data_IF_738830526889
#
_entry.id   IF_738830526889
#
_cell.length_a   1.000
_cell.length_b   1.000
_cell.length_c   1.000
_cell.angle_alpha   90.00
_cell.angle_beta   90.00
_cell.angle_gamma   90.00
#
_symmetry.space_group_name_H-M   'P 1'
#
loop_
_entity.id
_entity.type
_entity.pdbx_description
1 polymer ?
#
# COMPACT_ATOMS: atom_id res chain seq x y z
N UNK A 1 -1.97 9.73 7.46
CA UNK A 1 -1.92 8.63 8.62
C UNK A 1 -0.48 7.89 8.68
N UNK A 2 -0.50 7.39 9.21
CA UNK A 2 0.54 5.44 9.47
C UNK A 2 -0.94 4.63 9.08
N UNK A 3 -1.55 3.84 8.49
CA UNK A 3 -2.78 3.50 7.84
C UNK A 3 -2.43 2.33 9.44
N UNK A 4 -3.50 2.35 10.31
CA UNK A 4 -3.95 1.37 11.01
C UNK A 4 -4.26 0.16 10.62
N UNK A 5 -3.23 -0.60 11.28
CA UNK A 5 -3.03 -2.09 10.81
C UNK A 5 -3.96 -3.08 11.77
N UNK A 6 -4.83 -4.12 11.52
CA UNK A 6 -5.41 -5.29 12.34
C UNK A 6 -4.74 -6.50 12.01
N UNK A 7 -4.70 -7.02 12.89
CA UNK A 7 -4.18 -8.70 12.66
C UNK A 7 -4.95 -9.00 13.15
N UNK A 8 -5.09 -9.96 12.34
CA UNK A 8 -6.05 -11.29 12.53
C UNK A 8 -5.56 -12.67 12.70
N UNK A 9 -5.71 -13.51 13.76
CA UNK A 9 -5.17 -14.53 13.65
C UNK A 9 -6.23 -15.48 13.36
N UNK A 10 -6.04 -16.94 12.99
CA UNK A 10 -7.30 -17.66 12.66
C UNK A 10 -7.45 -18.55 13.26
N UNK A 11 -8.71 -19.50 13.67
CA UNK A 11 -9.06 -20.68 14.26
C UNK A 11 -8.32 -21.66 13.62
N UNK A 12 -7.42 -22.60 14.77
CA UNK A 12 -6.61 -23.62 14.93
C UNK A 12 -8.25 -24.94 15.57
N UNK A 13 -7.39 -26.36 15.36
CA UNK A 13 -8.41 -27.22 15.49
C UNK A 13 -8.20 -27.32 17.01
N UNK A 14 -7.14 -26.89 17.78
CA UNK A 14 -7.20 -27.03 19.03
C UNK A 14 -7.49 -25.44 19.86
N UNK A 15 -7.49 -24.47 19.00
CA UNK A 15 -8.01 -23.10 19.28
C UNK A 15 -9.33 -22.78 19.53
N UNK A 16 -9.88 -23.57 18.20
CA UNK A 16 -11.08 -23.45 17.82
C UNK A 16 -12.09 -21.35 17.99
N UNK A 17 -11.33 -20.72 18.44
CA UNK A 17 -11.88 -19.30 18.07
C UNK A 17 -10.67 -18.83 17.34
N UNK A 18 -11.21 -17.42 17.22
CA UNK A 18 -10.50 -16.71 15.90
C UNK A 18 -9.73 -15.23 17.01
N UNK A 19 -8.71 -14.79 17.30
CA UNK A 19 -8.42 -13.66 17.72
C UNK A 19 -7.94 -12.80 17.06
N UNK A 20 -8.37 -11.12 17.42
CA UNK A 20 -7.15 -9.96 16.76
C UNK A 20 -7.10 -8.93 17.25
N UNK A 21 -6.16 -8.51 16.78
CA UNK A 21 -6.15 -6.82 17.49
C UNK A 21 -5.32 -6.30 16.58
N UNK A 22 -5.67 -4.60 16.92
CA UNK A 22 -5.49 -3.12 16.60
C UNK A 22 -3.88 -2.62 16.51
N UNK A 23 -3.16 -1.84 15.50
CA UNK A 23 -2.24 -1.37 15.77
C UNK A 23 -2.83 0.01 15.34
N UNK A 24 -2.42 1.37 16.06
CA UNK A 24 -2.46 2.25 16.08
C UNK A 24 -1.31 3.13 16.05
N UNK A 25 -1.22 4.98 15.26
CA UNK A 25 -0.23 5.25 15.89
C UNK A 25 0.63 5.61 17.21
N UNK A 26 -0.28 5.80 18.01
CA UNK A 26 -0.96 6.21 19.25
C UNK A 26 -0.97 4.86 20.36
N UNK A 27 -1.38 3.28 19.89
CA UNK A 27 -1.61 2.50 20.50
C UNK A 27 -1.54 1.76 19.92
N UNK A 28 -1.48 0.40 20.94
CA UNK A 28 -1.86 -1.12 20.43
C UNK A 28 -3.18 -1.66 21.12
N UNK A 29 -4.01 -1.95 20.82
CA UNK A 29 -5.54 -2.76 21.41
C UNK A 29 -4.89 -3.91 22.43
N UNK A 30 -5.62 -4.26 23.03
CA UNK A 30 -6.04 -5.69 23.48
C UNK A 30 -6.29 -6.60 22.77
N UNK A 31 -5.58 -7.82 22.96
CA UNK A 31 -5.66 -8.98 22.38
C UNK A 31 -7.56 -9.43 22.44
N UNK A 32 -8.29 -9.62 21.26
CA UNK A 32 -9.55 -9.68 21.55
C UNK A 32 -10.13 -10.87 20.64
N UNK A 33 -11.40 -11.76 21.40
CA UNK A 33 -11.51 -13.38 21.25
C UNK A 33 -13.06 -12.75 19.77
N UNK A 34 -13.01 -13.51 19.00
CA UNK A 34 -14.40 -13.72 17.99
C UNK A 34 -15.06 -14.34 18.41
N UNK A 35 -15.80 -14.14 19.24
CA UNK A 35 -16.96 -15.28 19.82
C UNK A 35 -18.19 -15.99 18.62
N UNK A 36 -19.20 -16.23 18.92
CA UNK A 36 -20.65 -16.20 17.83
C UNK A 36 -21.35 -15.49 18.19
N UNK A 37 -21.67 -14.52 19.14
CA UNK A 37 -22.24 -13.02 19.20
C UNK A 37 -21.11 -11.92 18.12
N UNK A 38 -20.37 -12.38 17.83
CA UNK A 38 -19.20 -10.88 16.92
C UNK A 38 -18.48 -12.06 16.01
N UNK A 39 -19.45 -11.89 14.84
CA UNK A 39 -18.97 -12.41 13.86
C UNK A 39 -17.87 -11.76 12.69
N UNK A 40 -17.28 -12.00 11.61
CA UNK A 40 -16.40 -11.70 11.50
C UNK A 40 -16.45 -10.03 10.82
N UNK A 41 -17.83 -10.17 9.91
CA UNK A 41 -18.34 -8.89 9.65
C UNK A 41 -18.30 -7.66 10.71
N UNK A 42 -18.78 -7.95 11.25
CA UNK A 42 -18.26 -6.72 12.64
C UNK A 42 -17.17 -6.30 12.79
N UNK A 43 -15.85 -6.87 12.30
CA UNK A 43 -14.67 -6.14 12.04
C UNK A 43 -14.64 -5.30 10.82
N UNK A 44 -15.39 -4.97 10.17
CA UNK A 44 -15.53 -4.21 9.17
C UNK A 44 -15.27 -3.01 9.12
N UNK A 45 -16.20 -2.65 10.64
CA UNK A 45 -15.83 -1.20 11.24
C UNK A 45 -14.79 -1.08 11.98
N UNK A 46 -14.16 -2.36 12.09
CA UNK A 46 -12.63 -1.66 13.42
C UNK A 46 -11.57 -0.79 12.72
N UNK A 47 -11.03 -0.29 13.30
CA UNK A 47 -9.68 0.39 12.47
C UNK A 47 -8.97 -0.64 11.59
N UNK A 48 -8.10 -0.20 10.69
CA UNK A 48 -7.56 -1.08 10.23
C UNK A 48 -8.21 -2.56 9.61
N UNK A 49 -9.57 -2.76 9.34
CA UNK A 49 -9.68 -3.36 8.74
C UNK A 49 -9.76 -3.40 7.19
N UNK A 50 -9.40 -2.03 6.27
CA UNK A 50 -8.76 -2.02 5.04
C UNK A 50 -7.00 -2.36 4.96
N UNK A 51 -5.92 -2.45 6.13
CA UNK A 51 -4.78 -3.18 5.76
C UNK A 51 -4.59 -4.41 7.05
N UNK A 52 -4.93 -5.52 6.50
CA UNK A 52 -5.13 -6.85 7.45
C UNK A 52 -4.25 -7.81 7.60
N UNK A 53 -3.41 -7.84 8.42
CA UNK A 53 -2.10 -9.10 7.96
C UNK A 53 -3.06 -10.34 8.91
N UNK A 54 -3.63 -11.81 7.84
CA UNK A 54 -3.99 -12.55 8.53
C UNK A 54 -2.70 -13.68 8.65
N UNK A 55 -3.03 -14.11 10.41
CA UNK A 55 -1.77 -15.43 10.83
C UNK A 55 -2.48 -17.21 10.21
N UNK A 56 -2.27 -17.81 9.91
CA UNK A 56 -2.15 -18.99 9.57
C UNK A 56 -1.89 -19.52 10.29
N UNK A 57 -2.75 -20.93 11.29
CA UNK A 57 -2.55 -21.77 12.21
C UNK A 57 -1.06 -22.65 11.55
N UNK A 58 -0.47 -23.02 12.36
CA UNK A 58 0.95 -23.79 11.61
C UNK A 58 0.13 -25.19 11.49
N UNK A 59 -0.64 -25.96 12.02
CA UNK A 59 -1.28 -27.18 11.62
C UNK A 59 -1.76 -27.15 9.88
N UNK A 60 -1.74 -26.02 9.19
CA UNK A 60 -2.46 -25.78 8.35
C UNK A 60 -0.81 -25.88 6.92
N UNK A 61 -0.29 -25.60 8.01
CA UNK A 61 1.09 -25.41 6.37
C UNK A 61 1.94 -26.69 6.83
N UNK A 62 2.72 -26.44 5.92
CA UNK A 62 3.60 -27.81 5.42
C UNK A 62 5.17 -27.40 5.48
N UNK A 63 6.32 -26.89 6.48
CA UNK A 63 7.13 -26.74 7.18
C UNK A 63 8.58 -28.06 6.11
N UNK A 64 9.80 -27.21 5.35
CA UNK A 64 10.36 -28.63 4.20
C UNK A 64 11.58 -27.54 4.65
N UNK A 65 12.89 -28.29 4.20
CA UNK A 65 13.90 -28.07 3.93
C UNK A 65 13.92 -28.92 3.25
N UNK A 66 14.84 -28.44 2.00
CA UNK A 66 14.71 -29.23 0.41
C UNK A 66 16.26 -28.74 -0.06
N UNK A 67 16.72 -29.79 -0.46
CA UNK A 67 18.26 -29.99 -0.86
C UNK A 67 18.02 -30.00 -2.47
N UNK A 68 18.81 -28.53 -2.87
CA UNK A 68 18.97 -28.26 -4.41
C UNK A 68 20.02 -28.97 -4.84
N UNK A 69 19.85 -29.29 -6.25
CA UNK A 69 20.69 -30.35 -6.77
C UNK A 69 22.20 -29.36 -7.19
N UNK A 70 22.16 -27.97 -7.50
CA UNK A 70 23.09 -26.78 -7.10
C UNK A 70 23.01 -25.36 -6.93
N UNK A 71 23.58 -24.63 -6.21
CA UNK A 71 23.09 -23.45 -5.76
C UNK A 71 22.42 -22.50 -6.57
N UNK A 72 22.55 -22.90 -7.99
CA UNK A 72 22.08 -21.71 -8.96
C UNK A 72 20.55 -22.47 -9.42
N UNK A 73 20.14 -23.41 -8.96
CA UNK A 73 19.09 -24.19 -9.05
C UNK A 73 17.91 -23.34 -9.51
N UNK A 74 16.86 -23.35 -10.47
CA UNK A 74 15.51 -22.09 -10.37
C UNK A 74 15.02 -22.97 -9.82
N UNK A 75 14.23 -21.99 -8.61
CA UNK A 75 13.46 -22.13 -7.57
C UNK A 75 11.87 -21.51 -8.63
N UNK A 76 11.23 -22.92 -8.89
CA UNK A 76 9.71 -22.23 -9.41
C UNK A 76 8.66 -22.98 -8.68
N UNK A 77 7.66 -23.00 -8.48
CA UNK A 77 6.24 -23.78 -8.30
C UNK A 77 6.51 -25.51 -8.19
N UNK A 78 6.61 -25.49 -9.97
CA UNK A 78 6.67 -26.46 -10.13
C UNK A 78 8.08 -27.28 -9.36
N UNK A 79 9.21 -26.65 -9.60
CA UNK A 79 10.19 -27.65 -8.74
C UNK A 79 9.97 -27.47 -7.61
N UNK A 80 9.89 -26.91 -6.68
CA UNK A 80 9.52 -26.93 -5.20
C UNK A 80 8.34 -28.26 -4.87
N UNK A 81 7.60 -28.24 -5.64
CA UNK A 81 6.09 -29.13 -5.94
C UNK A 81 7.32 -30.63 -6.24
N UNK A 82 7.79 -30.83 -7.14
CA UNK A 82 8.93 -31.97 -7.09
C UNK A 82 10.12 -32.34 -6.13
N UNK A 83 10.48 -31.28 -5.83
CA UNK A 83 11.06 -31.45 -4.88
C UNK A 83 10.94 -31.92 -3.62
N UNK A 84 9.58 -31.59 -3.02
CA UNK A 84 8.79 -31.70 -2.14
C UNK A 84 8.24 -33.55 -2.49
N UNK A 85 7.82 -33.65 -3.48
CA UNK A 85 6.46 -34.78 -3.70
C UNK A 85 7.09 -35.74 -2.82
N UNK A 86 7.95 -36.86 -2.36
CA UNK A 86 8.32 -37.69 -1.86
C UNK A 86 7.65 -37.40 -0.19
N UNK A 87 7.37 -36.16 0.13
CA UNK A 87 7.39 -35.58 1.37
C UNK A 87 6.08 -35.43 1.91
N UNK A 88 5.22 -35.43 0.76
CA UNK A 88 4.14 -34.93 1.09
C UNK A 88 2.94 -35.92 1.50
N UNK A 89 1.73 -35.20 2.21
CA UNK A 89 0.72 -35.64 3.07
C UNK A 89 0.10 -36.69 1.90
N UNK A 90 -0.29 -35.72 0.66
CA UNK A 90 -1.21 -36.14 -0.62
C UNK A 90 -0.48 -35.45 -1.48
N UNK A 91 0.10 -36.09 -2.64
CA UNK A 91 0.74 -35.70 -3.86
C UNK A 91 -0.40 -35.28 -4.97
N UNK A 92 -1.79 -35.10 -4.76
CA UNK A 92 -2.90 -34.90 -5.40
C UNK A 92 -3.19 -33.58 -5.58
N UNK A 93 -2.65 -33.11 -4.34
CA UNK A 93 -3.33 -31.68 -3.80
C UNK A 93 -1.88 -30.51 -4.79
N UNK A 94 -2.54 -29.45 -4.97
CA UNK A 94 -1.91 -28.31 -5.52
C UNK A 94 -1.31 -27.21 -4.32
N UNK A 95 -0.13 -27.90 -3.96
CA UNK A 95 0.82 -26.37 -2.93
C UNK A 95 0.82 -25.31 -2.99
N UNK A 96 0.63 -24.40 -2.77
CA UNK A 96 1.59 -23.14 -2.67
C UNK A 96 2.58 -22.71 -1.93
N UNK A 97 3.87 -22.59 -2.70
CA UNK A 97 5.48 -23.18 -2.08
C UNK A 97 5.57 -21.62 -1.24
N UNK A 98 6.31 -20.92 -0.73
CA UNK A 98 6.98 -19.81 -0.24
C UNK A 98 8.30 -20.09 0.10
N UNK A 99 8.88 -19.68 -0.54
CA UNK A 99 10.46 -19.78 -0.20
C UNK A 99 10.77 -18.94 0.71
N UNK A 100 11.38 -19.45 2.36
CA UNK A 100 11.37 -18.21 3.51
C UNK A 100 12.90 -17.94 3.87
N UNK A 101 13.94 -19.23 3.36
CA UNK A 101 15.15 -19.12 3.82
C UNK A 101 15.96 -19.73 2.40
N UNK A 102 17.10 -19.28 1.51
CA UNK A 102 17.73 -19.80 0.74
C UNK A 102 19.29 -19.79 1.37
N UNK A 103 19.82 -20.72 1.80
CA UNK A 103 21.28 -21.05 1.75
C UNK A 103 22.55 -22.03 1.01
N UNK A 104 23.16 -21.63 0.17
CA UNK A 104 23.70 -22.32 -0.89
C UNK A 104 22.84 -23.52 -1.63
N UNK A 105 22.77 -24.39 -1.21
CA UNK A 105 21.85 -25.84 -1.67
C UNK A 105 20.66 -26.13 -0.87
N UNK A 106 20.61 -25.88 0.34
CA UNK A 106 19.63 -25.94 1.01
C UNK A 106 18.69 -24.94 1.27
N UNK A 107 17.27 -24.90 0.96
CA UNK A 107 16.17 -24.19 0.58
C UNK A 107 15.25 -24.63 1.89
N UNK A 108 14.65 -23.47 2.51
CA UNK A 108 13.58 -23.37 3.64
C UNK A 108 12.41 -23.07 3.04
N UNK A 109 11.16 -23.83 2.67
CA UNK A 109 9.90 -23.71 2.60
C UNK A 109 8.86 -23.80 3.34
N UNK A 110 7.74 -23.12 3.40
CA UNK A 110 6.78 -23.15 3.90
C UNK A 110 5.39 -23.73 2.32
N UNK A 111 4.63 -24.69 2.84
CA UNK A 111 3.73 -24.96 2.21
C UNK A 111 2.36 -24.59 2.35
N UNK A 112 1.08 -24.02 1.46
CA UNK A 112 -0.43 -23.88 2.16
C UNK A 112 -0.82 -25.12 0.85
N UNK A 113 -1.94 -25.40 1.50
CA UNK A 113 -2.70 -26.10 -0.06
C UNK A 113 -3.47 -24.73 -0.70
N UNK A 114 -3.38 -24.74 -1.53
CA UNK A 114 -3.83 -23.11 -2.15
C UNK A 114 -5.15 -23.25 -2.10
N UNK A 115 -6.32 -24.25 -2.24
CA UNK A 115 -7.50 -24.45 -1.90
C UNK A 115 -7.84 -23.70 -0.73
N UNK A 116 -7.02 -24.01 0.44
CA UNK A 116 -7.34 -23.62 1.94
C UNK A 116 -6.71 -22.07 2.16
N UNK A 117 -5.91 -21.72 1.56
CA UNK A 117 -5.36 -20.49 1.50
C UNK A 117 -6.65 -19.19 0.58
N UNK A 118 -7.02 -20.05 -0.38
CA UNK A 118 -8.11 -19.09 -1.11
C UNK A 118 -9.35 -18.87 -0.09
N UNK A 119 -10.29 -19.93 0.57
CA UNK A 119 -10.91 -19.96 0.99
C UNK A 119 -10.58 -18.79 2.37
N UNK A 120 -9.58 -18.90 2.64
CA UNK A 120 -9.73 -17.74 3.75
C UNK A 120 -9.89 -16.40 3.27
N UNK A 121 -9.16 -16.17 1.94
CA UNK A 121 -9.00 -14.76 1.93
C UNK A 121 -10.36 -14.64 1.37
N UNK A 122 -11.32 -15.59 0.50
CA UNK A 122 -12.30 -15.21 0.20
C UNK A 122 -13.46 -15.04 1.09
N UNK A 123 -13.18 -15.76 2.33
CA UNK A 123 -13.98 -15.50 4.00
C UNK A 123 -14.09 -13.81 4.47
N UNK A 124 -12.58 -13.84 4.38
CA UNK A 124 -12.46 -12.03 4.68
C UNK A 124 -12.66 -11.33 3.85
N UNK A 125 -11.83 -11.24 2.78
CA UNK A 125 -13.03 -10.78 1.49
C UNK A 125 -14.22 -10.31 1.49
N UNK A 126 -15.12 -11.15 2.11
CA UNK A 126 -16.74 -11.34 1.83
C UNK A 126 -17.07 -10.63 3.75
N UNK A 127 -16.33 -10.55 4.34
CA UNK A 127 -16.70 -9.79 5.36
C UNK A 127 -16.23 -8.20 5.66
N UNK A 128 -16.15 -7.88 4.71
CA UNK A 128 -15.30 -6.82 3.90
C UNK A 128 -13.95 -6.51 4.49
N UNK A 129 -12.99 -7.38 4.99
CA UNK A 129 -11.70 -7.43 5.17
C UNK A 129 -10.79 -7.45 4.02
N UNK A 130 -9.66 -6.31 3.96
CA UNK A 130 -8.50 -6.24 2.82
C UNK A 130 -7.33 -6.46 3.90
N UNK A 131 -6.99 -8.09 3.31
CA UNK A 131 -5.85 -9.09 3.74
C UNK A 131 -4.93 -8.78 3.40
N UNK A 132 -3.76 -7.64 3.87
CA UNK A 132 -2.68 -7.14 3.07
C UNK A 132 -0.93 -7.87 3.23
N UNK A 133 -1.65 -9.01 3.66
CA UNK A 133 -0.39 -10.23 4.04
C UNK A 133 -1.06 -10.97 5.19
N UNK A 134 -0.21 -12.58 4.71
CA UNK A 134 -0.80 -13.15 4.88
C UNK A 134 0.51 -13.95 5.40
N UNK A 135 0.56 -14.82 6.93
CA UNK A 135 1.66 -14.95 7.54
C UNK A 135 1.64 -16.44 8.23
N UNK A 136 2.29 -17.56 8.52
CA UNK A 136 2.70 -18.54 9.48
C UNK A 136 2.65 -17.96 10.80
N UNK A 137 1.56 -18.63 11.61
CA UNK A 137 1.03 -17.99 13.23
C UNK A 137 2.54 -18.62 13.88
N UNK A 138 3.08 -18.13 15.24
CA UNK A 138 4.12 -18.24 15.75
C UNK A 138 5.53 -17.49 14.85
N UNK A 139 5.67 -17.01 13.58
CA UNK A 139 6.52 -16.40 13.04
C UNK A 139 7.11 -15.07 13.58
N UNK A 140 6.34 -14.60 14.89
CA UNK A 140 6.52 -13.29 15.17
C UNK A 140 7.38 -13.96 16.77
N UNK A 141 6.99 -15.20 17.44
CA UNK A 141 7.96 -15.39 18.52
C UNK A 141 9.59 -15.24 18.53
N UNK A 142 9.88 -14.77 19.76
CA UNK A 142 11.50 -14.73 19.48
C UNK A 142 11.78 -15.95 18.59
N UNK A 143 13.22 -15.79 18.16
CA UNK A 143 14.01 -16.98 17.69
C UNK A 143 15.59 -16.71 18.36
N UNK A 144 16.08 -17.62 18.67
CA UNK A 144 17.34 -17.82 19.53
C UNK A 144 17.98 -19.29 18.76
N UNK A 145 19.36 -19.36 17.97
CA UNK A 145 19.68 -20.73 17.93
C UNK A 145 19.51 -21.87 19.19
N UNK A 146 19.08 -22.64 18.85
CA UNK A 146 19.26 -24.33 19.84
C UNK A 146 18.08 -23.73 20.79
N UNK A 147 17.25 -22.73 20.48
CA UNK A 147 15.96 -22.69 21.96
C UNK A 147 14.42 -23.34 21.01
N UNK A 148 14.04 -23.32 21.77
CA UNK A 148 12.49 -23.56 21.80
C UNK A 148 11.65 -22.10 22.20
N UNK A 149 10.88 -21.92 21.51
CA UNK A 149 10.29 -20.71 22.42
C UNK A 149 8.59 -21.07 22.27
N UNK A 150 7.98 -21.36 23.58
CA UNK A 150 6.79 -21.91 23.55
C UNK A 150 5.82 -20.73 24.23
N UNK A 151 4.71 -20.06 24.06
CA UNK A 151 3.66 -19.39 24.56
C UNK A 151 2.44 -20.46 24.30
N UNK A 152 1.84 -20.48 26.26
CA UNK A 152 0.46 -20.89 26.20
C UNK A 152 -0.71 -20.26 25.96
N UNK A 153 -1.32 -21.11 25.19
CA UNK A 153 -2.55 -20.64 24.71
C UNK A 153 -4.18 -21.13 25.44
N UNK A 154 -3.49 -21.83 26.72
CA UNK A 154 -4.86 -22.26 27.54
C UNK A 154 -5.11 -23.76 27.07
N UNK A 155 -5.62 -24.43 25.69
CA UNK A 155 -5.89 -25.16 25.36
C UNK A 155 -4.40 -26.09 24.70
N UNK A 156 -3.95 -25.29 24.18
CA UNK A 156 -2.14 -25.76 23.37
C UNK A 156 -1.37 -24.96 23.90
N UNK A 157 -0.31 -24.98 22.92
CA UNK A 157 1.06 -24.15 22.94
C UNK A 157 0.98 -23.90 21.79
N UNK A 158 1.66 -22.65 21.26
CA UNK A 158 2.49 -22.48 19.85
C UNK A 158 4.05 -22.42 20.18
N UNK A 159 4.74 -23.13 19.40
CA UNK A 159 5.84 -23.53 19.76
C UNK A 159 6.63 -22.90 18.38
N UNK A 160 7.58 -22.19 19.06
CA UNK A 160 8.82 -22.37 17.30
C UNK A 160 10.22 -22.77 17.48
N UNK A 161 10.15 -23.75 17.21
CA UNK A 161 11.41 -25.12 17.60
C UNK A 161 12.44 -24.95 16.67
N UNK A 162 12.52 -23.91 15.54
CA UNK A 162 13.74 -23.93 14.59
C UNK A 162 13.21 -21.95 13.92
N UNK A 163 13.97 -21.59 13.18
CA UNK A 163 14.35 -20.35 12.58
C UNK A 163 12.88 -20.08 11.87
N UNK A 164 12.31 -21.47 10.89
CA UNK A 164 11.56 -21.09 10.46
C UNK A 164 10.02 -22.25 10.63
N UNK A 165 10.43 -23.16 11.30
CA UNK A 165 8.99 -23.90 11.64
C UNK A 165 8.70 -23.58 12.85
N UNK A 166 7.17 -23.52 12.77
CA UNK A 166 6.53 -23.05 13.71
C UNK A 166 5.19 -24.29 13.72
N UNK A 167 4.70 -24.41 15.16
CA UNK A 167 4.23 -25.66 15.55
C UNK A 167 2.98 -25.26 16.62
N UNK A 168 1.94 -25.67 16.72
CA UNK A 168 0.64 -25.77 17.74
C UNK A 168 0.27 -27.19 18.09
N UNK A 169 0.76 -27.41 19.30
CA UNK A 169 0.35 -28.63 20.02
C UNK A 169 -0.22 -28.75 21.31
N UNK A 170 -0.78 -29.75 21.57
CA UNK A 170 -1.36 -30.10 23.03
C UNK A 170 -0.30 -30.25 23.93
N UNK A 171 -0.68 -30.27 25.59
CA UNK A 171 0.31 -30.62 26.04
C UNK A 171 0.88 -31.71 26.09
N UNK A 172 0.19 -33.11 25.41
CA UNK A 172 0.51 -34.61 25.37
C UNK A 172 1.97 -35.13 24.38
N UNK A 173 1.27 -33.52 23.18
CA UNK A 173 2.44 -33.82 22.19
C UNK A 173 3.71 -33.48 22.32
N UNK A 174 3.52 -32.25 22.96
CA UNK A 174 4.92 -31.45 23.33
C UNK A 174 5.04 -32.03 24.22
N UNK A 175 4.51 -32.77 25.01
CA UNK A 175 6.03 -33.75 26.25
C UNK A 175 6.60 -35.23 25.56
N UNK A 176 5.86 -35.36 24.79
CA UNK A 176 6.46 -36.59 23.44
C UNK A 176 7.34 -35.61 22.71
N UNK A 177 7.41 -34.51 22.36
CA UNK A 177 8.14 -33.83 21.24
C UNK A 177 9.38 -33.26 22.33
N UNK A 178 9.54 -33.09 23.20
CA UNK A 178 10.53 -32.70 23.85
C UNK A 178 11.31 -33.79 24.74
N UNK A 179 10.63 -34.95 24.89
CA UNK A 179 11.59 -36.34 25.45
C UNK A 179 12.39 -36.77 24.12
N UNK A 180 11.72 -36.63 23.34
CA UNK A 180 12.28 -37.15 22.22
C UNK A 180 13.75 -36.28 21.59
N UNK A 181 13.37 -34.75 21.28
CA UNK A 181 14.07 -33.93 20.57
C UNK A 181 14.08 -32.80 21.89
N UNK A 182 14.89 -33.01 22.87
CA UNK A 182 15.44 -31.92 24.04
C UNK A 182 15.67 -30.72 23.21
N UNK A 183 15.63 -29.63 23.57
CA UNK A 183 15.99 -28.58 23.05
C UNK A 183 17.03 -27.79 23.97
N UNK A 184 18.34 -27.65 23.77
CA UNK A 184 19.92 -26.84 24.62
C UNK A 184 18.97 -25.61 25.90
N UNK A 185 18.39 -24.47 24.99
CA UNK A 185 17.78 -23.63 25.66
C UNK A 185 16.21 -23.59 25.58
N UNK A 186 15.52 -22.87 26.33
CA UNK A 186 14.08 -22.64 26.36
C UNK A 186 13.31 -21.71 26.83
N UNK A 187 12.74 -20.48 26.13
CA UNK A 187 12.14 -19.55 26.32
C UNK A 187 10.77 -19.96 26.49
N UNK A 188 9.90 -19.61 27.76
CA UNK A 188 8.80 -19.79 27.91
C UNK A 188 7.83 -18.85 28.41
N UNK A 189 6.71 -18.44 27.91
CA UNK A 189 5.33 -17.50 27.88
C UNK A 189 4.30 -18.11 28.68
N UNK A 190 4.65 -18.31 30.25
CA UNK A 190 3.46 -18.70 31.11
C UNK A 190 4.41 -20.00 31.62
N UNK A 191 3.68 -20.83 32.26
CA UNK A 191 3.82 -21.99 33.25
C UNK A 191 4.59 -23.36 32.15
N UNK A 192 5.83 -23.91 32.34
CA UNK A 192 5.91 -24.49 31.38
C UNK A 192 5.28 -26.28 31.79
N UNK A 193 5.04 -26.73 30.70
CA UNK A 193 4.19 -28.24 30.88
C UNK A 193 4.72 -28.75 31.89
N UNK A 194 3.88 -29.73 32.31
CA UNK A 194 4.80 -30.58 33.64
C UNK A 194 4.93 -31.63 32.31
N UNK A 195 6.64 -32.71 32.78
CA UNK A 195 7.05 -33.60 31.70
C UNK A 195 8.08 -32.81 30.82
N UNK A 196 7.67 -32.03 30.15
CA UNK A 196 8.48 -30.86 29.47
C UNK A 196 9.90 -31.57 30.75
N UNK A 197 11.26 -32.39 30.05
CA UNK A 197 12.10 -31.65 31.05
C UNK A 197 12.67 -29.89 30.66
N UNK A 198 13.16 -29.43 31.84
CA UNK A 198 13.53 -27.98 31.33
C UNK A 198 14.90 -27.91 30.62
N UNK A 199 15.22 -27.52 29.73
CA UNK A 199 15.96 -27.47 28.95
C UNK A 199 16.96 -26.49 29.98
N UNK A 200 18.39 -26.48 29.63
CA UNK A 200 18.91 -25.66 30.81
C UNK A 200 20.23 -24.52 30.29
N UNK A 201 19.84 -23.54 29.98
CA UNK A 201 18.92 -22.63 30.59
C UNK A 201 17.50 -22.56 30.10
N UNK A 202 16.40 -22.72 31.23
CA UNK A 202 15.06 -21.76 30.69
C UNK A 202 15.17 -20.88 31.52
N UNK A 203 14.17 -20.35 30.46
CA UNK A 203 13.78 -18.62 30.59
C UNK A 203 12.39 -18.58 30.47
N UNK A 204 11.65 -18.24 31.42
CA UNK A 204 10.17 -17.96 32.11
C UNK A 204 9.75 -16.27 32.11
N UNK A 205 8.49 -16.18 31.23
CA UNK A 205 8.48 -15.02 31.30
C UNK A 205 6.40 -15.47 31.85
N UNK A 206 5.89 -14.20 32.31
CA UNK A 206 4.86 -14.30 32.81
C UNK A 206 3.81 -14.40 31.46
N UNK A 207 2.45 -15.30 31.97
CA UNK A 207 1.61 -15.56 30.67
C UNK A 207 1.00 -14.29 30.32
N UNK A 208 1.40 -14.48 28.81
CA UNK A 208 0.72 -13.30 28.11
C UNK A 208 -0.21 -13.61 26.50
N UNK A 209 -0.79 -13.12 26.01
CA UNK A 209 -2.11 -13.43 24.82
C UNK A 209 -0.91 -13.62 23.71
N UNK A 210 0.10 -14.89 23.01
CA UNK A 210 0.81 -14.70 22.02
C UNK A 210 1.07 -13.54 20.69
N UNK A 211 -0.47 -13.43 20.53
CA UNK A 211 -0.55 -12.02 19.45
C UNK A 211 0.09 -10.70 19.91
N UNK A 212 -0.26 -10.86 21.60
CA UNK A 212 0.93 -9.32 21.96
C UNK A 212 2.20 -9.26 22.03
N UNK A 213 2.76 -10.53 21.38
CA UNK A 213 4.16 -10.32 20.91
C UNK A 213 4.19 -10.66 19.17
N UNK A 214 2.97 -9.66 18.78
CA UNK A 214 3.33 -9.48 17.33
C UNK A 214 3.97 -8.13 16.83
N UNK A 215 4.90 -8.16 16.62
CA UNK A 215 5.68 -6.57 15.89
C UNK A 215 5.41 -6.95 14.36
N UNK A 216 4.90 -5.31 14.09
CA UNK A 216 4.55 -5.13 12.19
C UNK A 216 5.99 -4.56 11.65
N UNK A 217 6.78 -5.98 12.09
CA UNK A 217 8.47 -5.72 11.38
C UNK A 217 8.18 -5.96 10.15
N UNK A 218 9.43 -5.72 9.28
CA UNK A 218 9.69 -5.47 7.62
C UNK A 218 10.27 -7.22 8.06
N UNK A 219 11.11 -7.48 9.02
CA UNK A 219 11.70 -9.06 8.80
C UNK A 219 10.57 -10.20 8.44
N UNK A 220 9.37 -10.06 8.88
CA UNK A 220 8.46 -11.00 8.19
C UNK A 220 7.65 -10.97 7.01
N UNK A 221 8.22 -9.97 5.89
CA UNK A 221 7.76 -10.10 5.30
C UNK A 221 8.52 -11.29 3.75
N UNK A 222 9.32 -12.08 4.22
CA UNK A 222 9.56 -13.55 3.70
C UNK A 222 9.18 -14.14 4.14
N UNK A 223 8.03 -14.22 4.88
CA UNK A 223 6.70 -15.82 5.16
C UNK A 223 5.32 -15.07 4.34
N UNK A 224 5.62 -13.94 3.36
CA UNK A 224 4.21 -13.25 3.27
C UNK A 224 3.95 -14.36 1.90
N UNK A 225 2.58 -15.30 2.57
CA UNK A 225 1.87 -15.71 0.98
C UNK A 225 1.47 -15.20 -0.26
N UNK A 226 1.10 -13.91 0.02
CA UNK A 226 0.70 -13.46 -0.79
C UNK A 226 1.29 -13.04 -2.40
N UNK A 227 1.90 -14.15 -2.93
CA UNK A 227 2.81 -13.96 -4.46
C UNK A 227 2.24 -15.15 -5.15
N UNK A 228 2.69 -14.82 -6.41
CA UNK A 228 2.72 -16.14 -7.19
C UNK A 228 1.13 -15.64 -8.01
N UNK A 229 0.09 -16.76 -7.63
CA UNK A 229 -1.11 -16.88 -8.06
C UNK A 229 -2.35 -15.82 -7.09
N UNK A 230 -1.52 -15.43 -5.92
CA UNK A 230 -2.43 -14.92 -4.98
C UNK A 230 -1.84 -13.89 -4.55
N UNK A 231 -0.71 -13.06 -5.33
CA UNK A 231 -0.53 -11.96 -5.22
C UNK A 231 -1.73 -10.58 -5.50
N UNK A 232 -2.20 -9.74 -4.41
CA UNK A 232 -2.71 -8.79 -4.96
C UNK A 232 -2.18 -7.90 -5.76
N UNK A 233 -3.01 -7.95 -7.09
CA UNK A 233 -2.84 -6.68 -7.74
C UNK A 233 -2.75 -5.03 -7.38
N UNK A 234 -1.51 -4.34 -6.70
CA UNK A 234 -1.95 -3.36 -6.63
C UNK A 234 -2.89 -2.37 -6.90
N UNK A 235 -4.31 -2.24 -6.41
CA UNK A 235 -4.93 -0.87 -6.57
C UNK A 235 -4.36 0.20 -6.29
N UNK A 236 -3.59 0.50 -7.26
CA UNK A 236 -3.27 1.84 -8.24
C UNK A 236 -4.11 2.64 -8.03
N UNK A 237 -4.43 3.38 -6.47
CA UNK A 237 -5.41 4.37 -6.45
C UNK A 237 -5.42 5.38 -7.55
N UNK A 238 -6.84 4.66 -8.28
CA UNK A 238 -7.46 5.79 -9.90
C UNK A 238 -7.93 7.06 -9.59
N UNK A 239 -7.91 7.64 -8.25
CA UNK A 239 -7.68 8.65 -7.43
C UNK A 239 -6.82 9.64 -7.90
N UNK A 240 -5.60 9.21 -7.37
CA UNK A 240 -4.44 10.06 -7.61
C UNK A 240 -4.47 10.70 -9.71
N UNK A 241 -4.42 9.73 -10.53
CA UNK A 241 -4.45 9.86 -11.98
C UNK A 241 -5.67 10.77 -12.47
N UNK A 242 -6.68 10.43 -11.81
CA UNK A 242 -7.93 11.21 -12.39
C UNK A 242 -7.70 12.91 -11.76
N UNK A 243 -7.32 12.96 -10.19
CA UNK A 243 -6.98 14.52 -9.82
C UNK A 243 -5.88 14.59 -10.90
N UNK A 244 -4.63 14.33 -10.93
CA UNK A 244 -3.55 14.93 -11.93
C UNK A 244 -3.82 15.39 -13.03
N UNK A 245 -5.41 14.73 -13.70
CA UNK A 245 -6.23 14.92 -15.16
C UNK A 245 -6.85 16.40 -14.97
N UNK A 246 -7.50 16.19 -14.01
CA UNK A 246 -8.76 17.34 -13.53
C UNK A 246 -7.29 18.63 -13.54
N UNK A 247 -6.47 18.42 -13.18
CA UNK A 247 -5.48 19.47 -12.30
C UNK A 247 -4.66 19.99 -14.11
N UNK A 248 -4.43 19.04 -14.61
CA UNK A 248 -3.99 19.68 -15.80
C UNK A 248 -4.95 20.65 -16.96
N UNK A 249 -6.55 19.52 -16.83
CA UNK A 249 -7.59 20.39 -17.32
C UNK A 249 -7.65 21.35 -17.18
N UNK A 250 -7.48 22.31 -15.48
CA UNK A 250 -7.86 23.62 -15.33
C UNK A 250 -6.95 24.42 -15.72
N UNK A 251 -5.36 23.79 -15.44
CA UNK A 251 -4.30 25.09 -16.51
C UNK A 251 -4.27 25.32 -17.79
N UNK A 252 -5.01 24.66 -18.40
CA UNK A 252 -5.12 24.07 -19.73
C UNK A 252 -6.68 25.59 -20.20
N UNK A 253 -7.82 25.58 -19.29
CA UNK A 253 -8.57 26.20 -19.00
C UNK A 253 -8.15 27.61 -18.74
N UNK A 254 -7.44 27.68 -17.79
CA UNK A 254 -7.03 28.79 -17.27
C UNK A 254 -6.20 29.36 -18.11
N UNK A 255 -5.12 29.06 -19.03
CA UNK A 255 -4.69 29.22 -20.47
C UNK A 255 -5.06 30.51 -21.30
N UNK A 256 -6.11 28.89 -21.57
CA UNK A 256 -7.43 29.12 -22.61
C UNK A 256 -8.34 30.40 -22.55
N UNK A 257 -8.71 30.80 -21.54
CA UNK A 257 -8.99 31.94 -20.80
C UNK A 257 -8.67 33.12 -20.81
N UNK A 258 -6.97 33.02 -20.23
CA UNK A 258 -6.21 34.10 -20.22
C UNK A 258 -5.92 34.55 -21.62
N UNK A 259 -5.73 33.67 -22.57
CA UNK A 259 -5.47 34.15 -24.01
C UNK A 259 -6.61 34.49 -24.78
N UNK A 260 -7.76 34.05 -24.63
CA UNK A 260 -8.74 34.49 -25.49
C UNK A 260 -9.31 35.99 -24.73
N UNK A 261 -9.53 36.65 -23.46
CA UNK A 261 -9.37 37.73 -23.07
C UNK A 261 -8.58 38.93 -23.56
N UNK A 262 -6.96 38.60 -23.43
CA UNK A 262 -6.10 39.08 -24.17
C UNK A 262 -6.32 39.59 -25.67
N UNK A 263 -7.03 38.36 -26.40
CA UNK A 263 -7.17 38.48 -27.82
C UNK A 263 -8.41 39.47 -27.85
N UNK A 264 -9.37 39.07 -27.48
CA UNK A 264 -10.36 40.20 -27.45
C UNK A 264 -9.94 41.73 -27.13
N UNK A 265 -9.28 41.85 -25.98
CA UNK A 265 -8.59 43.00 -25.85
C UNK A 265 -8.18 44.00 -26.86
N UNK A 266 -7.06 43.17 -27.38
CA UNK A 266 -6.52 43.45 -28.44
C UNK A 266 -7.14 43.82 -29.90
N UNK A 267 -8.11 42.74 -30.27
CA UNK A 267 -9.23 43.66 -31.33
C UNK A 267 -9.84 44.74 -30.82
N UNK A 268 -10.44 45.01 -29.67
CA UNK A 268 -10.65 45.98 -29.01
C UNK A 268 -10.13 47.26 -29.20
N UNK A 269 -8.54 47.16 -29.10
CA UNK A 269 -7.56 48.66 -29.37
C UNK A 269 -7.50 48.47 -30.77
N UNK A 270 -7.80 47.97 -31.48
CA UNK A 270 -7.29 47.63 -33.28
C UNK A 270 -8.68 48.55 -33.97
N UNK A 271 -9.78 48.00 -33.09
CA UNK A 271 -10.94 48.80 -33.64
C UNK A 271 -11.20 50.03 -33.37
N UNK A 272 -10.75 50.50 -32.14
CA UNK A 272 -10.48 52.08 -31.98
C UNK A 272 -9.97 52.56 -32.55
N UNK A 273 -8.56 52.38 -33.09
CA UNK A 273 -7.74 52.88 -34.23
C UNK A 273 -8.61 53.21 -35.45
N UNK A 274 -9.07 52.39 -36.41
CA UNK A 274 -9.60 52.31 -37.22
C UNK A 274 -10.69 53.65 -37.09
N UNK A 275 -11.59 53.32 -35.89
CA UNK A 275 -12.34 54.43 -35.74
C UNK A 275 -11.93 55.18 -35.43
N UNK A 276 -11.45 56.23 -34.59
CA UNK A 276 -10.64 57.43 -34.77
C UNK A 276 -10.23 57.84 -35.84
N UNK A 277 -9.28 56.89 -36.82
CA UNK A 277 -9.19 57.33 -37.90
C UNK A 277 -10.08 58.20 -39.48
N UNK A 278 -11.14 57.43 -38.78
CA UNK A 278 -12.16 57.78 -39.71
C UNK A 278 -12.60 58.91 -39.59
N UNK A 279 -12.73 59.04 -37.78
CA UNK A 279 -13.06 60.44 -37.41
C UNK A 279 -12.60 61.57 -37.61
N UNK A 280 -11.13 61.35 -37.92
CA UNK A 280 -10.31 62.75 -38.16
C UNK A 280 -10.68 62.95 -39.44
N UNK A 281 -10.30 61.62 -40.35
CA UNK A 281 -10.44 62.03 -41.65
C UNK A 281 -11.86 63.02 -41.94
N UNK A 282 -12.94 62.07 -41.86
CA UNK A 282 -14.29 63.15 -41.40
C UNK A 282 -14.04 64.57 -41.77
N UNK A 283 -13.31 64.69 -40.10
CA UNK A 283 -12.93 66.40 -39.84
C UNK A 283 -12.83 66.95 -40.53
N UNK A 284 -11.41 66.57 -41.23
CA UNK A 284 -10.53 66.70 -41.99
C UNK A 284 -11.43 66.95 -43.22
N UNK A 285 -11.73 66.65 -43.90
CA UNK A 285 -12.37 66.82 -45.13
C UNK A 285 -13.62 68.00 -44.87
N UNK A 286 -14.18 67.77 -43.86
CA UNK A 286 -15.18 69.12 -43.44
C UNK A 286 -14.46 70.31 -43.49
N UNK A 287 -13.46 70.33 -42.81
CA UNK A 287 -12.71 71.86 -43.05
C UNK A 287 -11.98 71.87 -43.93
N UNK A 288 -11.52 71.21 -45.14
CA UNK A 288 -10.44 71.88 -46.18
C UNK A 288 -10.83 70.24 -47.11
N UNK A 289 -12.09 70.53 -48.21
CA UNK A 289 -12.53 70.00 -48.85
C UNK A 289 -11.72 70.26 -50.13
N UNK A 290 -10.63 71.23 -50.37
CA UNK A 290 -9.79 71.26 -51.64
C UNK A 290 -8.89 70.49 -51.68
N UNK A 291 -8.24 69.76 -50.38
CA UNK A 291 -6.98 69.03 -50.15
C UNK A 291 -7.11 67.60 -50.15
N UNK A 292 -7.14 66.66 -51.79
CA UNK A 292 -6.96 65.09 -51.77
C UNK A 292 -6.04 64.48 -50.89
N UNK A 293 -5.17 64.81 -50.11
CA UNK A 293 -4.41 64.33 -49.77
C UNK A 293 -4.73 63.66 -48.14
N UNK A 294 -4.63 62.31 -47.58
CA UNK A 294 -5.39 61.40 -46.75
C UNK A 294 -4.06 61.25 -45.69
N UNK A 295 -3.16 61.77 -45.69
CA UNK A 295 -1.80 61.27 -44.76
C UNK A 295 -1.11 62.64 -43.89
N UNK A 296 -0.54 62.72 -42.97
CA UNK A 296 -0.10 63.34 -42.55
C UNK A 296 -0.76 65.20 -42.21
N UNK A 297 -1.60 65.03 -41.50
CA UNK A 297 -2.62 66.38 -41.35
C UNK A 297 -1.75 67.20 -40.35
N UNK A 298 -0.94 67.41 -39.18
CA UNK A 298 -0.69 68.15 -38.88
C UNK A 298 0.47 68.74 -39.74
N UNK A 299 0.85 68.33 -40.48
CA UNK A 299 2.17 69.03 -41.27
C UNK A 299 1.50 69.87 -42.28
N UNK A 300 0.03 69.29 -42.84
CA UNK A 300 -0.37 70.43 -43.76
C UNK A 300 -1.01 71.67 -42.77
N UNK A 301 -1.72 71.32 -41.99
CA UNK A 301 -2.22 72.33 -41.11
C UNK A 301 -1.52 73.72 -40.64
N UNK A 302 0.08 73.19 -40.53
CA UNK A 302 1.13 74.12 -40.30
C UNK A 302 1.05 75.11 -41.57
N UNK A 303 1.17 73.93 -42.67
CA UNK A 303 1.65 75.36 -43.76
C UNK A 303 0.68 75.65 -44.23
N UNK A 304 -0.68 75.32 -43.64
CA UNK A 304 -1.89 76.65 -44.64
C UNK A 304 -2.10 77.71 -43.33
N UNK A 305 -1.65 77.62 -42.03
CA UNK A 305 -1.42 78.52 -41.15
C UNK A 305 0.06 80.01 -41.59
N UNK A 306 0.71 79.24 -42.01
CA UNK A 306 1.93 79.92 -42.68
C UNK A 306 1.68 80.69 -43.76
N UNK A 307 0.79 79.82 -44.56
CA UNK A 307 0.06 80.50 -46.19
C UNK A 307 -0.98 81.57 -45.75
N UNK A 308 -1.78 81.47 -44.38
CA UNK A 308 -2.28 82.46 -44.44
C UNK A 308 -2.05 83.61 -43.60
N UNK A 309 -0.80 83.24 -42.67
CA UNK A 309 -0.28 84.43 -42.20
C UNK A 309 0.68 84.88 -43.05
N UNK A 310 1.16 84.57 -44.40
CA UNK A 310 2.03 85.38 -45.60
C UNK A 310 1.15 86.57 -46.29
N UNK A 311 -0.01 85.98 -46.69
CA UNK A 311 -1.64 86.60 -47.01
C UNK A 311 -1.75 87.29 -46.37
N UNK A 312 -1.79 88.20 -44.65
CA UNK A 312 -2.19 89.14 -44.36
C UNK A 312 -1.60 90.61 -44.17
N UNK A 313 -1.51 91.65 -45.23
CA UNK A 313 -1.10 92.80 -44.90
C UNK A 313 -1.80 93.90 -44.58
N UNK A 314 -1.51 94.45 -43.21
CA UNK A 314 -1.89 95.11 -41.93
C UNK A 314 -3.44 96.27 -42.80
N UNK A 315 -4.44 96.08 -42.06
CA UNK A 315 -5.67 97.30 -42.20
C UNK A 315 -6.17 97.14 -40.64
N UNK A 316 -6.08 98.17 -39.99
CA UNK A 316 -6.40 98.84 -39.15
C UNK A 316 -6.55 98.39 -37.92
N UNK A 317 -5.66 99.02 -36.91
CA UNK A 317 -5.75 99.79 -35.88
C UNK A 317 -6.09 101.00 -35.94
N UNK A 318 -7.58 101.18 -34.88
CA UNK A 318 -8.08 102.49 -34.32
C UNK A 318 -9.18 101.54 -32.72
#
# INVERSE_FOLDING_TARGET
MPESLMVIRSSSTLRKHWEWMTFSADSISSVHTLTDDLPLESLADQPGAGNVHLLIPPEGLLYRSLTLPNAKYKLTAQTLQWLAEETLPDNTQDWHWTVVDKQNESVEVIGIQSEKLSRYLERLHTAGLNVTRVLPDGCYLPWEVDSWTLVNQQTSWLIRSAAHAFNELDEHWLQHLAAQFPPENMLCYGVVPHGVAAANPLIQHPEIPSLSLYSADIAFQRYDMLHGVFRKQKTVSKSGKWLARLAVSCLVLAILSFVGSRSIALWHTLKIEDQLQQQQQETWQRYFPQIKRTHNFRFYFKQQLAQQYRKRPEKYVA
#
